data_IF_512897369813
#
_entry.id   IF_512897369813
#
_cell.length_a   1.000
_cell.length_b   1.000
_cell.length_c   1.000
_cell.angle_alpha   90.00
_cell.angle_beta   90.00
_cell.angle_gamma   90.00
#
_symmetry.space_group_name_H-M   'P 1'
#
loop_
_entity.id
_entity.type
_entity.pdbx_description
1 polymer ?
#
# COMPACT_ATOMS: atom_id res chain seq x y z
N UNK A 1 -29.18 -3.52 -2.94
CA UNK A 1 -29.04 -4.12 -2.00
C UNK A 1 -27.81 -3.62 -0.82
N UNK A 2 -26.72 -3.50 -0.93
CA UNK A 2 -25.74 -2.70 0.49
C UNK A 2 -26.13 -1.11 0.32
N UNK A 3 -25.67 -0.69 -1.28
CA UNK A 3 -26.04 0.55 -1.18
C UNK A 3 -27.34 0.94 -1.10
N UNK A 4 -28.48 0.15 -1.29
CA UNK A 4 -29.98 1.26 -0.58
C UNK A 4 -30.01 0.56 0.47
N UNK A 5 -29.75 -0.23 1.08
CA UNK A 5 -29.40 -0.14 2.51
C UNK A 5 -28.76 1.17 3.50
N UNK A 6 -27.60 1.33 2.69
CA UNK A 6 -27.15 2.90 3.24
C UNK A 6 -27.63 4.04 2.48
N UNK A 7 -28.66 3.98 1.29
CA UNK A 7 -29.29 4.84 0.86
C UNK A 7 -28.66 5.83 -0.22
N UNK A 8 -27.28 5.44 -0.25
CA UNK A 8 -26.12 5.67 -1.16
C UNK A 8 -26.78 5.35 -2.62
N UNK A 9 -27.32 7.11 -3.23
CA UNK A 9 -27.60 6.58 -4.81
C UNK A 9 -26.47 7.68 -5.63
N UNK A 10 -25.28 7.36 -5.16
CA UNK A 10 -24.61 8.25 -6.38
C UNK A 10 -23.61 7.09 -7.26
N UNK A 11 -22.41 7.13 -8.10
CA UNK A 11 -22.07 6.91 -9.14
C UNK A 11 -21.24 5.22 -8.50
N UNK A 12 -21.42 4.54 -8.92
CA UNK A 12 -20.79 3.21 -8.29
C UNK A 12 -19.47 2.80 -9.52
N UNK A 13 -18.31 2.61 -9.30
CA UNK A 13 -17.45 1.95 -9.71
C UNK A 13 -16.74 0.71 -9.31
N UNK A 14 -15.99 -0.48 -10.08
CA UNK A 14 -15.94 -1.36 -9.10
C UNK A 14 -14.45 -1.51 -9.88
N UNK A 15 -13.54 -1.27 -9.01
CA UNK A 15 -11.92 -1.87 -9.31
C UNK A 15 -11.50 -2.99 -8.98
N UNK A 16 -10.80 -3.80 -10.31
CA UNK A 16 -10.63 -4.97 -10.05
C UNK A 16 -9.43 -5.20 -10.69
N UNK A 17 -8.16 -5.19 -9.89
CA UNK A 17 -6.99 -5.33 -10.35
C UNK A 17 -6.51 -5.77 -9.71
N UNK A 18 -6.50 -6.94 -9.27
CA UNK A 18 -6.02 -7.94 -7.61
C UNK A 18 -5.41 -7.26 -6.80
N UNK A 19 -3.64 -7.58 -6.41
CA UNK A 19 -3.58 -6.71 -5.20
C UNK A 19 -3.43 -5.14 -4.61
N UNK A 20 -3.15 -4.78 -5.68
CA UNK A 20 -3.41 -3.34 -6.18
C UNK A 20 -4.73 -2.71 -5.84
N UNK A 21 -6.26 -3.36 -5.89
CA UNK A 21 -7.34 -2.60 -6.39
C UNK A 21 -7.76 -1.55 -4.93
N UNK A 22 -7.31 -1.86 -3.80
CA UNK A 22 -7.74 -0.72 -3.09
C UNK A 22 -7.18 1.02 -3.10
N UNK A 23 -6.39 -0.01 -3.82
CA UNK A 23 -4.82 1.44 -3.16
C UNK A 23 -5.44 2.55 -4.91
N UNK A 24 -5.81 1.31 -5.70
CA UNK A 24 -6.09 2.16 -6.87
C UNK A 24 -7.79 2.53 -6.78
N UNK A 25 -8.68 1.73 -6.28
CA UNK A 25 -9.84 2.46 -5.82
C UNK A 25 -9.84 4.06 -4.64
N UNK A 26 -8.77 3.67 -4.14
CA UNK A 26 -8.79 5.52 -3.15
C UNK A 26 -8.15 6.06 -3.92
N UNK A 27 -6.96 5.64 -5.08
CA UNK A 27 -6.48 6.90 -5.93
C UNK A 27 -7.44 7.67 -6.71
N UNK A 28 -8.12 6.86 -7.64
CA UNK A 28 -9.50 6.87 -8.22
C UNK A 28 -10.50 8.31 -7.63
N UNK A 29 -10.74 7.40 -6.28
CA UNK A 29 -11.39 8.38 -5.74
C UNK A 29 -10.93 10.28 -5.40
N UNK A 30 -9.43 10.43 -5.30
CA UNK A 30 -8.68 11.39 -5.00
C UNK A 30 -8.47 11.52 -6.63
N UNK A 31 -8.06 11.44 -7.41
CA UNK A 31 -8.69 11.86 -9.04
C UNK A 31 -10.27 12.65 -8.90
N UNK A 32 -11.16 12.19 -8.71
CA UNK A 32 -12.26 12.33 -8.97
C UNK A 32 -12.92 14.10 -8.38
N UNK A 33 -11.70 14.03 -6.68
CA UNK A 33 -12.31 14.80 -5.91
C UNK A 33 -11.00 15.75 -6.45
N UNK A 34 -9.96 15.74 -6.92
CA UNK A 34 -9.04 16.65 -7.68
C UNK A 34 -9.61 17.70 -8.64
N UNK A 35 -10.40 16.68 -9.35
CA UNK A 35 -10.86 17.32 -10.72
C UNK A 35 -11.90 17.99 -10.72
N UNK A 36 -12.46 17.88 -9.51
CA UNK A 36 -13.81 18.64 -9.15
C UNK A 36 -15.07 17.85 -9.53
N UNK A 37 -15.12 16.57 -10.17
CA UNK A 37 -15.85 15.79 -10.48
C UNK A 37 -16.83 15.15 -9.56
N UNK A 38 -16.12 15.25 -8.18
CA UNK A 38 -16.97 14.97 -6.98
C UNK A 38 -16.59 15.99 -5.55
N UNK A 39 -16.95 16.01 -4.60
CA UNK A 39 -16.89 17.07 -3.13
C UNK A 39 -16.62 15.92 -2.40
N UNK A 40 -17.29 14.78 -2.53
CA UNK A 40 -17.52 13.60 -1.68
C UNK A 40 -17.40 12.03 -2.24
N UNK A 41 -16.40 11.02 -2.23
CA UNK A 41 -16.47 9.72 -2.49
C UNK A 41 -16.22 8.68 -1.22
N UNK A 42 -16.91 7.85 -1.07
CA UNK A 42 -16.59 6.42 -0.27
C UNK A 42 -15.76 5.72 -0.86
N UNK A 43 -14.73 5.47 -0.60
CA UNK A 43 -13.77 4.40 -1.69
C UNK A 43 -12.86 3.12 -0.83
N UNK A 44 -12.61 2.29 -0.79
CA UNK A 44 -11.71 1.42 -0.29
C UNK A 44 -11.81 -0.10 -0.85
N UNK A 45 -11.37 -1.06 -0.36
CA UNK A 45 -11.36 -2.03 -0.53
C UNK A 45 -11.53 -2.92 0.35
N UNK A 46 -12.05 -4.54 -0.29
CA UNK A 46 -12.56 -5.59 0.82
C UNK A 46 -12.05 -6.84 -0.30
N UNK A 47 -11.30 -8.09 0.96
CA UNK A 47 -11.76 -9.39 0.56
C UNK A 47 -11.49 -10.30 1.38
N UNK A 48 -12.12 -11.83 1.34
CA UNK A 48 -12.28 -12.66 1.98
C UNK A 48 -11.72 -13.81 1.52
N UNK A 49 -11.14 -14.76 2.79
CA UNK A 49 -10.58 -16.02 1.96
C UNK A 49 -11.55 -16.98 1.86
N UNK A 50 -11.44 -17.58 0.37
CA UNK A 50 -12.15 -18.75 -0.26
C UNK A 50 -11.22 -19.77 -0.92
N UNK A 51 -11.71 -20.77 -1.17
CA UNK A 51 -10.82 -22.44 -1.22
C UNK A 51 -10.35 -22.06 -2.71
N UNK A 52 -10.85 -21.19 -4.22
CA UNK A 52 -10.73 -20.99 -5.33
C UNK A 52 -8.76 -20.33 -5.02
N UNK A 53 -9.48 -18.73 -4.06
CA UNK A 53 -7.72 -17.90 -4.02
C UNK A 53 -6.68 -18.87 -3.42
N UNK A 54 -7.16 -19.48 -2.45
CA UNK A 54 -6.12 -20.73 -1.73
C UNK A 54 -5.44 -21.40 -2.44
N UNK A 55 -6.32 -22.15 -3.53
CA UNK A 55 -5.84 -23.03 -4.03
C UNK A 55 -5.23 -22.56 -5.55
N UNK A 56 -5.51 -21.30 -6.14
CA UNK A 56 -4.83 -20.52 -7.06
C UNK A 56 -3.38 -20.18 -6.81
N UNK A 57 -3.50 -19.63 -5.43
CA UNK A 57 -1.85 -19.14 -5.28
C UNK A 57 -0.93 -20.48 -4.75
N UNK A 58 -1.81 -21.39 -4.05
CA UNK A 58 -1.12 -22.75 -4.06
C UNK A 58 -0.25 -23.53 -5.32
N UNK A 59 -1.21 -23.51 -6.33
CA UNK A 59 -1.08 -23.90 -7.29
C UNK A 59 -0.09 -23.16 -8.28
N UNK A 60 0.27 -21.97 -7.93
CA UNK A 60 1.43 -21.20 -8.17
C UNK A 60 2.81 -20.83 -7.02
N UNK A 61 2.45 -21.51 -6.49
CA UNK A 61 3.90 -21.76 -5.51
C UNK A 61 4.10 -20.80 -5.08
N UNK A 62 3.16 -20.36 -4.71
CA UNK A 62 3.62 -18.28 -3.82
C UNK A 62 2.98 -18.35 -2.76
N UNK A 63 2.62 -19.50 -1.99
CA UNK A 63 2.29 -19.72 -0.22
C UNK A 63 2.94 -20.12 0.56
N UNK A 64 3.78 -19.36 1.49
CA UNK A 64 4.69 -19.89 2.19
C UNK A 64 4.00 -21.17 3.12
N UNK A 65 5.21 -22.05 3.24
CA UNK A 65 5.27 -23.14 4.05
C UNK A 65 4.87 -23.27 5.45
N UNK A 66 5.66 -21.82 5.83
CA UNK A 66 6.00 -21.83 7.41
C UNK A 66 5.31 -20.48 7.93
N UNK A 67 6.53 -19.00 7.64
CA UNK A 67 5.72 -17.81 7.97
C UNK A 67 6.19 -16.77 6.94
N UNK A 68 5.03 -16.24 6.67
CA UNK A 68 5.39 -14.30 5.80
C UNK A 68 6.48 -14.01 6.41
N UNK A 69 7.57 -13.32 5.58
CA UNK A 69 8.58 -13.22 6.20
C UNK A 69 8.96 -12.14 5.05
N UNK A 70 8.17 -10.85 5.19
CA UNK A 70 9.01 -10.32 4.03
C UNK A 70 10.53 -9.56 4.29
N UNK A 71 11.07 -9.34 2.94
CA UNK A 71 12.33 -8.93 3.23
C UNK A 71 13.59 -9.69 3.77
N UNK A 72 13.17 -10.37 4.35
CA UNK A 72 14.10 -11.35 4.88
C UNK A 72 14.71 -12.52 4.25
N UNK A 73 15.58 -12.87 4.30
CA UNK A 73 16.95 -13.99 3.33
C UNK A 73 16.36 -15.04 3.26
N UNK A 74 15.50 -15.48 4.34
CA UNK A 74 14.62 -16.88 4.21
C UNK A 74 13.15 -16.74 3.85
N UNK A 75 12.36 -15.66 3.21
CA UNK A 75 11.45 -15.74 3.01
C UNK A 75 11.18 -16.83 1.85
N UNK A 76 9.68 -17.68 1.93
CA UNK A 76 9.62 -19.13 1.02
C UNK A 76 8.48 -18.42 0.37
N UNK A 77 7.20 -17.22 0.34
CA UNK A 77 6.36 -17.06 0.03
C UNK A 77 5.24 -16.14 1.18
N UNK A 78 3.85 -15.94 0.38
CA UNK A 78 3.00 -15.28 0.65
C UNK A 78 2.38 -15.36 2.20
N UNK A 79 1.45 -15.48 2.93
CA UNK A 79 0.47 -15.72 3.59
C UNK A 79 -1.04 -15.03 3.07
N UNK A 80 -2.19 -15.88 3.12
CA UNK A 80 -3.38 -15.13 2.73
C UNK A 80 -3.83 -14.15 3.82
N UNK A 81 -4.91 -13.55 3.86
CA UNK A 81 -5.79 -12.88 4.61
C UNK A 81 -6.52 -12.30 4.45
N UNK A 82 -7.96 -11.67 5.01
CA UNK A 82 -9.18 -11.30 4.58
C UNK A 82 -9.37 -10.43 4.87
N UNK A 83 -10.20 -8.90 4.83
CA UNK A 83 -10.30 -8.19 5.64
C UNK A 83 -11.00 -7.18 4.72
N UNK A 84 -11.66 -5.65 5.29
CA UNK A 84 -11.91 -4.56 4.47
C UNK A 84 -11.48 -2.82 5.05
N UNK A 85 -11.36 -2.28 4.69
CA UNK A 85 -10.94 -0.79 4.81
C UNK A 85 -12.08 -0.16 4.09
N UNK A 86 -13.01 1.09 4.42
CA UNK A 86 -13.49 1.91 3.82
C UNK A 86 -13.67 3.34 4.42
N UNK A 87 -13.06 4.15 3.27
CA UNK A 87 -13.19 5.64 3.48
C UNK A 87 -14.15 6.62 2.70
N UNK A 88 -14.37 8.01 3.74
CA UNK A 88 -14.83 8.51 3.00
C UNK A 88 -13.52 9.89 2.63
N UNK A 89 -13.23 9.75 1.66
CA UNK A 89 -12.69 10.93 1.17
C UNK A 89 -13.30 12.35 0.52
N UNK A 90 -12.86 13.69 1.09
CA UNK A 90 -13.78 14.80 0.71
C UNK A 90 -12.79 15.94 0.64
N UNK A 91 -13.39 17.37 -0.01
CA UNK A 91 -12.35 18.21 0.00
C UNK A 91 -12.76 18.68 1.36
N UNK A 92 -11.20 19.77 1.52
CA UNK A 92 -11.56 19.83 3.24
C UNK A 92 -12.36 20.74 3.53
N UNK A 93 -12.96 21.62 2.56
CA UNK A 93 -14.35 22.56 2.49
C UNK A 93 -15.30 21.55 3.77
N UNK A 94 -15.50 20.96 2.30
CA UNK A 94 -16.61 19.76 2.80
C UNK A 94 -16.51 19.39 4.21
N UNK A 95 -15.38 18.51 4.68
CA UNK A 95 -15.28 18.29 5.97
C UNK A 95 -15.32 19.20 7.60
N UNK A 96 -14.79 20.17 6.75
CA UNK A 96 -15.11 21.42 7.53
C UNK A 96 -16.66 21.46 8.23
N UNK A 97 -17.49 21.84 7.12
CA UNK A 97 -18.48 22.48 6.84
C UNK A 97 -19.11 21.06 7.75
N UNK A 98 -18.78 19.72 7.06
CA UNK A 98 -19.80 18.86 8.59
C UNK A 98 -18.96 18.31 10.21
N UNK A 99 -18.13 19.27 9.86
CA UNK A 99 -17.72 18.73 11.38
C UNK A 99 -16.74 17.73 11.74
N UNK A 100 -16.51 17.13 10.60
CA UNK A 100 -15.97 15.60 10.43
C UNK A 100 -14.26 16.01 11.15
N UNK A 101 -13.90 14.63 11.50
CA UNK A 101 -12.74 14.23 12.36
C UNK A 101 -11.71 13.81 11.07
N UNK A 102 -11.32 14.69 10.43
CA UNK A 102 -10.12 14.54 9.67
C UNK A 102 -8.90 13.38 10.08
N UNK A 103 -8.84 12.51 9.32
CA UNK A 103 -7.41 11.64 10.14
C UNK A 103 -6.39 11.58 9.09
N UNK A 104 -6.32 12.35 8.22
CA UNK A 104 -4.71 13.10 7.52
C UNK A 104 -5.41 13.06 6.12
N UNK A 105 -4.05 13.51 5.05
CA UNK A 105 -4.82 13.80 4.11
C UNK A 105 -4.10 12.89 2.83
N UNK A 106 -4.40 12.70 1.84
CA UNK A 106 -4.25 12.03 0.93
C UNK A 106 -3.61 13.15 -0.29
N UNK A 107 -2.50 13.44 -0.06
CA UNK A 107 -1.66 14.73 -1.27
C UNK A 107 -1.10 13.84 -2.61
N UNK A 108 -1.05 12.01 -2.91
CA UNK A 108 -0.58 11.56 -3.77
C UNK A 108 -0.38 10.58 -4.25
N UNK A 109 -0.94 10.14 -5.29
CA UNK A 109 -1.42 9.19 -5.83
C UNK A 109 -0.19 9.12 -7.61
N UNK A 110 0.07 7.86 -7.88
CA UNK A 110 0.77 7.13 -8.57
C UNK A 110 -0.22 5.45 -9.24
N UNK A 111 -0.02 5.40 -10.41
CA UNK A 111 -0.49 4.25 -10.93
C UNK A 111 0.90 3.88 -12.43
N UNK A 112 0.77 2.29 -12.34
CA UNK A 112 1.68 2.11 -13.24
C UNK A 112 1.41 0.64 -14.08
N UNK A 113 2.26 0.02 -14.95
CA UNK A 113 1.42 -1.20 -15.37
C UNK A 113 2.92 -1.95 -15.85
N UNK A 114 3.43 -2.73 -15.10
CA UNK A 114 4.36 -3.68 -15.04
C UNK A 114 4.16 -4.47 -16.31
N UNK A 115 4.56 -4.56 -17.79
CA UNK A 115 4.60 -5.36 -19.03
C UNK A 115 5.74 -6.65 -19.22
N UNK A 116 6.45 -7.17 -18.06
CA UNK A 116 7.11 -8.04 -17.80
C UNK A 116 6.44 -8.73 -17.91
N UNK A 117 5.97 -9.66 -16.99
CA UNK A 117 5.09 -11.04 -16.72
C UNK A 117 3.81 -10.70 -16.18
N UNK A 118 3.06 -11.93 -16.22
CA UNK A 118 1.19 -11.70 -15.62
C UNK A 118 1.67 -12.11 -14.39
N UNK A 119 2.34 -12.43 -13.67
CA UNK A 119 2.20 -13.05 -11.84
C UNK A 119 4.31 -12.32 -11.83
N UNK A 120 5.23 -11.99 -12.35
CA UNK A 120 6.15 -11.77 -11.99
C UNK A 120 6.42 -10.42 -12.17
N UNK A 121 7.18 -9.56 -10.88
CA UNK A 121 7.80 -8.27 -11.19
C UNK A 121 8.61 -7.98 -12.55
N UNK A 122 9.24 -6.95 -12.91
CA UNK A 122 10.20 -6.36 -13.50
C UNK A 122 11.34 -6.75 -12.27
N UNK A 123 12.19 -7.33 -12.93
CA UNK A 123 13.23 -7.96 -11.73
C UNK A 123 13.87 -6.91 -11.43
N UNK A 124 14.86 -5.73 -12.05
CA UNK A 124 15.27 -4.06 -11.49
C UNK A 124 14.11 -3.45 -11.02
N UNK A 125 13.27 -3.56 -10.65
CA UNK A 125 12.20 -2.56 -10.17
C UNK A 125 11.48 -1.41 -10.70
N UNK A 126 11.87 -1.32 -12.30
CA UNK A 126 11.65 -0.42 -12.94
C UNK A 126 10.19 0.51 -12.73
N UNK A 127 9.74 -0.20 -12.75
CA UNK A 127 7.85 -0.10 -12.79
C UNK A 127 7.54 0.68 -11.39
N UNK A 128 8.13 0.05 -10.30
CA UNK A 128 8.19 0.17 -8.85
C UNK A 128 8.42 1.25 -8.67
N UNK A 129 9.71 1.68 -9.17
CA UNK A 129 9.87 3.13 -9.22
C UNK A 129 9.40 4.37 -9.69
N UNK A 130 9.18 3.84 -10.96
CA UNK A 130 8.42 4.74 -11.78
C UNK A 130 7.03 5.40 -10.85
N UNK A 131 5.94 4.25 -10.31
CA UNK A 131 4.82 4.69 -9.58
C UNK A 131 5.22 5.35 -8.31
N UNK A 132 6.19 4.68 -7.61
CA UNK A 132 6.55 6.26 -6.47
C UNK A 132 6.99 7.59 -7.01
N UNK A 133 8.06 7.55 -8.20
CA UNK A 133 8.28 8.98 -8.66
C UNK A 133 7.12 9.39 -8.71
N UNK A 134 6.19 8.75 -9.94
CA UNK A 134 4.71 9.31 -9.49
C UNK A 134 3.77 9.75 -8.73
N UNK A 135 3.84 9.14 -7.19
CA UNK A 135 2.81 9.39 -6.74
C UNK A 135 4.26 11.05 -5.60
N UNK A 136 5.12 10.85 -5.97
CA UNK A 136 5.39 12.11 -5.41
C UNK A 136 5.75 13.23 -5.99
N UNK A 137 5.59 13.17 -7.11
CA UNK A 137 5.34 14.27 -8.26
C UNK A 137 3.98 15.08 -8.47
N UNK A 138 2.94 14.04 -7.84
CA UNK A 138 1.53 14.19 -7.92
C UNK A 138 1.04 14.72 -6.45
N UNK A 139 1.97 14.59 -5.63
CA UNK A 139 2.25 15.16 -4.33
C UNK A 139 2.95 16.12 -4.24
N UNK A 140 3.78 16.79 -4.77
CA UNK A 140 5.07 17.33 -4.74
C UNK A 140 6.02 17.60 -4.17
N UNK A 141 6.13 16.50 -3.47
CA UNK A 141 7.41 16.00 -2.48
C UNK A 141 8.56 15.74 -3.28
N UNK A 142 9.62 15.36 -2.13
CA UNK A 142 10.64 14.56 -3.35
C UNK A 142 10.70 13.10 -1.67
N UNK A 143 11.49 12.68 -2.18
CA UNK A 143 11.94 11.37 -1.48
C UNK A 143 12.52 11.55 -0.50
N UNK A 144 13.05 12.84 -0.19
CA UNK A 144 13.58 12.89 1.16
C UNK A 144 13.06 13.49 2.07
N UNK A 145 11.73 13.79 1.71
CA UNK A 145 10.51 14.31 2.63
C UNK A 145 9.62 12.91 3.26
N UNK A 146 9.92 12.01 2.46
CA UNK A 146 9.13 10.81 3.10
C UNK A 146 9.45 10.24 4.15
N UNK A 147 9.05 9.96 5.25
CA UNK A 147 9.31 9.92 6.72
C UNK A 147 9.04 7.71 6.63
N UNK A 148 8.18 7.65 6.47
CA UNK A 148 8.40 6.41 6.55
C UNK A 148 7.57 5.51 5.48
N UNK A 149 7.71 4.09 4.54
CA UNK A 149 7.35 3.41 3.47
C UNK A 149 6.49 2.20 4.39
N UNK A 150 5.05 1.79 3.70
CA UNK A 150 4.69 0.98 4.34
C UNK A 150 4.56 0.23 2.75
N UNK A 151 5.14 -0.97 2.81
CA UNK A 151 6.06 -1.70 1.60
C UNK A 151 4.83 -2.55 0.94
N UNK A 152 4.84 -2.95 -0.18
CA UNK A 152 4.27 -3.85 -0.59
C UNK A 152 4.60 -5.44 -0.29
N UNK A 153 5.05 -5.49 0.05
CA UNK A 153 5.92 -6.90 0.57
C UNK A 153 5.53 -8.17 0.78
N UNK A 154 5.39 -8.63 -0.14
CA UNK A 154 4.62 -10.11 0.26
C UNK A 154 5.49 -11.56 1.04
N UNK A 155 6.61 -11.33 0.82
CA UNK A 155 7.21 -12.62 1.51
C UNK A 155 8.11 -13.22 0.78
N UNK A 156 7.78 -13.09 -0.82
CA UNK A 156 7.83 -14.24 -2.13
C UNK A 156 9.20 -13.28 -2.71
N UNK A 157 10.10 -14.20 -2.46
CA UNK A 157 11.32 -13.67 -3.26
C UNK A 157 11.57 -13.35 -4.51
N UNK A 158 10.72 -12.66 -5.29
CA UNK A 158 11.13 -11.90 -6.59
C UNK A 158 10.34 -10.59 -6.65
N UNK A 159 8.91 -10.55 -5.72
CA UNK A 159 8.70 -9.32 -5.42
C UNK A 159 9.47 -8.62 -4.59
N UNK A 160 9.75 -9.08 -3.47
CA UNK A 160 10.68 -8.55 -2.38
C UNK A 160 11.46 -7.82 -2.74
N UNK A 161 12.44 -8.48 -3.71
CA UNK A 161 13.79 -8.52 -3.77
C UNK A 161 13.88 -6.75 -5.19
N UNK A 162 12.60 -7.12 -6.16
CA UNK A 162 12.27 -5.87 -7.19
C UNK A 162 12.09 -5.01 -6.26
N UNK A 163 11.12 -4.96 -5.20
CA UNK A 163 10.60 -3.78 -4.64
C UNK A 163 11.58 -2.41 -3.66
N UNK A 164 12.60 -4.36 -3.28
CA UNK A 164 13.78 -3.44 -2.17
C UNK A 164 14.53 -2.75 -3.32
N UNK A 165 14.76 -3.48 -4.49
CA UNK A 165 15.85 -1.97 -5.58
C UNK A 165 15.63 -0.87 -5.88
N UNK A 166 14.05 -1.02 -6.26
CA UNK A 166 13.62 0.16 -6.40
C UNK A 166 12.92 1.45 -5.43
N UNK A 167 12.86 0.84 -3.81
CA UNK A 167 12.96 1.59 -3.19
C UNK A 167 14.04 2.25 -2.64
N UNK A 168 15.62 1.37 -2.89
CA UNK A 168 16.91 1.65 -2.79
C UNK A 168 17.09 2.57 -3.84
N UNK A 169 16.63 2.88 -4.90
CA UNK A 169 17.03 3.55 -6.39
C UNK A 169 16.27 4.96 -5.46
N UNK A 170 15.09 4.94 -5.50
CA UNK A 170 14.16 5.91 -5.35
C UNK A 170 14.28 7.17 -4.12
N UNK A 171 14.69 6.16 -2.73
CA UNK A 171 15.70 7.41 -2.21
C UNK A 171 16.83 7.07 -2.09
N UNK A 172 17.56 6.46 -3.14
CA UNK A 172 19.17 7.36 -3.32
C UNK A 172 20.18 7.34 -1.72
N UNK A 173 20.86 8.17 -1.66
CA UNK A 173 21.40 8.06 -0.81
C UNK A 173 20.63 7.86 1.04
N UNK A 174 19.20 8.43 0.64
CA UNK A 174 18.92 8.51 2.31
C UNK A 174 18.36 6.66 2.29
N UNK A 175 18.34 5.77 1.50
CA UNK A 175 17.99 4.34 1.48
C UNK A 175 18.52 3.92 3.43
N UNK A 176 19.65 3.99 3.72
CA UNK A 176 20.00 3.50 4.75
C UNK A 176 19.06 4.21 5.77
N UNK A 177 18.77 5.23 6.00
CA UNK A 177 18.07 6.15 7.31
C UNK A 177 16.31 5.82 7.34
N UNK A 178 16.05 5.37 5.80
CA UNK A 178 14.53 5.49 5.49
C UNK A 178 13.48 4.01 6.28
N UNK A 179 12.58 4.44 6.97
CA UNK A 179 11.93 3.47 7.87
C UNK A 179 11.74 2.19 6.62
N UNK A 180 11.12 1.11 6.82
CA UNK A 180 10.35 0.73 5.82
C UNK A 180 10.01 -0.86 6.33
N UNK A 181 8.78 -1.49 6.56
CA UNK A 181 7.96 -2.22 6.86
C UNK A 181 6.39 -2.71 6.34
N UNK A 182 6.13 -4.08 6.34
CA UNK A 182 5.62 -4.60 5.55
C UNK A 182 4.45 -5.08 6.54
N UNK A 183 3.34 -4.94 6.66
CA UNK A 183 2.11 -5.34 7.75
C UNK A 183 1.69 -6.72 7.36
N UNK A 184 1.58 -7.15 6.15
CA UNK A 184 1.47 -8.45 6.07
C UNK A 184 1.74 -9.81 6.45
N UNK A 185 3.20 -9.36 7.40
CA UNK A 185 3.92 -10.72 8.10
C UNK A 185 2.59 -10.93 9.15
N UNK A 186 2.12 -9.56 9.70
CA UNK A 186 0.98 -9.32 10.56
C UNK A 186 -0.18 -10.08 10.42
N UNK A 187 -0.63 -9.65 9.77
CA UNK A 187 -2.24 -9.44 8.59
C UNK A 187 -2.25 -10.74 7.62
N UNK A 188 -1.54 -11.00 6.80
CA UNK A 188 -1.29 -11.34 5.77
C UNK A 188 -1.34 -10.54 4.76
N UNK A 189 -2.26 -11.04 3.37
CA UNK A 189 -1.70 -10.58 2.48
C UNK A 189 -3.68 -10.21 1.67
N UNK A 190 -4.19 -9.51 1.86
CA UNK A 190 -5.14 -9.21 2.09
C UNK A 190 -6.17 -8.78 0.85
N UNK A 191 -5.35 -9.27 0.10
CA UNK A 191 -5.70 -9.37 -1.88
C UNK A 191 -6.19 -7.71 -2.22
N UNK A 192 -7.18 -7.90 -2.73
CA UNK A 192 -8.10 -6.73 -2.88
C UNK A 192 -8.07 -5.29 -1.89
N UNK A 193 -8.02 -5.95 -0.61
CA UNK A 193 -8.61 -5.34 0.54
C UNK A 193 -7.12 -4.68 1.06
N UNK A 194 -5.74 -5.01 0.23
CA UNK A 194 -4.43 -4.88 0.77
C UNK A 194 -4.11 -3.30 1.13
N UNK A 195 -4.29 -2.66 -0.11
CA UNK A 195 -3.72 -1.61 -0.59
C UNK A 195 -4.75 -0.69 0.84
N UNK A 196 -6.34 -0.31 0.81
CA UNK A 196 -6.91 0.15 2.09
C UNK A 196 -6.91 -0.18 3.07
N UNK A 197 -6.42 -1.44 3.41
CA UNK A 197 -6.16 -1.75 4.74
C UNK A 197 -4.98 -1.24 5.29
N UNK A 198 -4.07 -1.07 4.15
CA UNK A 198 -2.60 -0.53 4.59
C UNK A 198 -2.51 0.89 4.72
N UNK A 199 -3.87 1.59 4.02
CA UNK A 199 -3.41 2.87 4.30
C UNK A 199 -4.28 3.00 5.21
N UNK A 200 -5.26 2.26 6.09
CA UNK A 200 -5.63 2.59 7.41
C UNK A 200 -4.03 2.49 8.80
N UNK A 201 -2.95 1.84 7.89
CA UNK A 201 -1.81 1.62 8.94
C UNK A 201 -0.98 2.71 8.59
N UNK A 202 -0.98 3.45 7.57
CA UNK A 202 -0.48 4.93 7.27
C UNK A 202 -0.41 5.97 7.91
N UNK A 203 -2.31 6.01 8.27
CA UNK A 203 -2.93 6.90 8.79
C UNK A 203 -2.73 6.44 10.06
N UNK A 204 -2.39 5.75 10.59
CA UNK A 204 -2.60 4.83 12.29
C UNK A 204 -0.63 5.55 12.37
N UNK A 205 -0.18 5.71 11.53
CA UNK A 205 1.17 5.74 12.20
C UNK A 205 1.29 7.27 12.07
N UNK A 206 0.58 8.40 11.33
CA UNK A 206 0.60 9.39 11.19
C UNK A 206 -0.22 10.01 12.54
N UNK A 207 -1.05 9.35 12.63
CA UNK A 207 -1.76 10.04 13.87
C UNK A 207 -1.15 9.54 15.30
N UNK A 208 -0.67 8.64 15.45
CA UNK A 208 -0.04 7.91 16.79
C UNK A 208 1.25 7.87 16.86
N UNK A 209 2.37 8.49 16.19
CA UNK A 209 3.07 8.69 16.02
C UNK A 209 4.33 7.60 16.04
N UNK A 210 4.28 6.54 15.65
CA UNK A 210 5.12 5.55 15.48
C UNK A 210 5.24 4.36 14.64
N UNK A 211 6.29 3.57 14.82
CA UNK A 211 5.97 2.76 13.23
C UNK A 211 6.08 1.25 13.57
N UNK A 212 4.91 0.49 12.45
CA UNK A 212 4.96 -0.66 12.59
C UNK A 212 5.58 -1.67 12.52
N UNK A 213 5.96 -2.70 13.13
CA UNK A 213 6.94 -3.15 13.55
C UNK A 213 6.79 -4.64 12.13
N UNK A 214 7.91 -4.78 11.31
CA UNK A 214 7.70 -6.15 10.59
C UNK A 214 7.95 -7.32 11.28
N UNK A 215 6.87 -7.95 11.95
CA UNK A 215 7.32 -9.40 12.39
C UNK A 215 7.94 -10.32 12.01
N UNK A 216 8.47 -11.66 12.74
CA UNK A 216 9.03 -12.95 11.65
C UNK A 216 10.25 -12.12 10.99
N UNK A 217 11.24 -10.60 11.02
CA UNK A 217 12.05 -10.31 10.26
C UNK A 217 13.21 -10.93 11.25
N UNK A 218 14.19 -11.58 10.72
CA UNK A 218 15.90 -11.77 11.47
C UNK A 218 17.05 -10.97 10.61
N UNK A 219 16.84 -11.74 9.08
CA UNK A 219 17.79 -11.66 8.51
C UNK A 219 17.96 -11.14 7.07
N UNK A 220 18.32 -10.08 6.88
CA UNK A 220 18.05 -8.87 5.97
C UNK A 220 18.46 -9.43 4.15
N UNK A 221 17.48 -9.61 3.81
CA UNK A 221 17.86 -9.83 2.32
C UNK A 221 19.04 -8.79 1.97
N UNK A 222 20.13 -9.61 1.06
CA UNK A 222 21.24 -8.63 0.28
C UNK A 222 20.74 -7.51 -0.27
N UNK A 223 19.76 -7.85 -1.06
CA UNK A 223 19.23 -6.41 -2.13
C UNK A 223 18.45 -5.12 -0.82
N UNK A 224 17.87 -5.48 0.10
CA UNK A 224 17.38 -4.61 1.31
C UNK A 224 18.59 -3.80 1.57
N UNK A 225 18.54 -2.74 1.00
CA UNK A 225 19.43 -1.27 2.09
C UNK A 225 18.72 -0.56 2.79
N UNK A 226 17.61 -0.92 3.25
CA UNK A 226 17.08 0.09 3.98
C UNK A 226 16.93 -0.67 5.74
N UNK A 227 16.72 0.29 7.10
CA UNK A 227 16.13 -0.31 7.67
C UNK A 227 14.94 -1.01 8.36
N UNK A 228 14.62 -2.21 7.99
CA UNK A 228 12.92 -2.71 8.26
C UNK A 228 12.82 -2.70 9.98
N UNK A 229 11.68 -2.22 10.34
CA UNK A 229 11.32 -2.30 11.49
C UNK A 229 11.01 -3.19 12.20
N UNK A 230 11.97 -4.12 12.96
CA UNK A 230 11.81 -5.17 14.13
C UNK A 230 10.69 -4.74 15.39
N UNK A 231 10.59 -3.82 15.59
CA UNK A 231 9.87 -3.55 16.85
C UNK A 231 9.19 -2.17 16.75
N UNK A 232 8.18 -2.04 17.23
CA UNK A 232 6.89 -0.86 17.61
C UNK A 232 7.92 0.26 17.60
N UNK A 233 8.56 0.99 17.19
CA UNK A 233 9.52 2.55 17.59
C UNK A 233 8.78 4.12 17.11
N UNK A 234 8.68 4.60 18.12
CA UNK A 234 8.07 5.59 18.76
C UNK A 234 9.12 6.53 16.97
N UNK A 235 8.27 7.23 16.57
CA UNK A 235 9.10 8.56 15.31
C UNK A 235 7.99 9.29 15.16
N UNK A 236 8.87 10.61 14.47
CA UNK A 236 7.91 11.64 14.20
C UNK A 236 7.83 11.34 12.63
N UNK A 237 6.47 10.95 12.27
CA UNK A 237 6.05 10.94 11.06
C UNK A 237 5.24 11.62 10.46
N UNK A 238 5.57 12.71 9.34
CA UNK A 238 4.46 13.41 8.95
C UNK A 238 4.30 13.38 7.64
N UNK A 239 5.02 12.60 6.60
CA UNK A 239 4.81 11.51 5.36
C UNK A 239 4.77 10.71 5.19
N UNK A 240 3.92 9.71 4.98
CA UNK A 240 4.00 7.99 4.65
C UNK A 240 3.59 7.67 3.33
N UNK A 241 4.21 6.51 2.87
CA UNK A 241 3.99 6.40 1.15
C UNK A 241 3.77 4.69 1.93
N UNK A 242 2.48 4.42 1.20
CA UNK A 242 1.97 2.69 0.77
C UNK A 242 2.34 2.39 -0.74
N UNK A 243 2.86 1.63 -0.86
CA UNK A 243 2.42 0.45 -2.45
C UNK A 243 1.62 -0.61 -2.28
N UNK A 244 1.32 -0.74 -3.53
CA UNK A 244 0.14 -1.83 -3.49
C UNK A 244 1.15 -2.52 -4.87
N UNK A 245 1.49 -3.95 -5.13
CA UNK A 245 1.62 -3.96 -6.68
C UNK A 245 0.47 -5.57 -6.50
N UNK A 246 0.16 -5.35 -8.35
CA UNK A 246 -0.78 -6.52 -8.37
C UNK A 246 -0.52 -7.24 -9.41
N UNK A 247 -0.89 -8.47 -9.38
CA UNK A 247 -0.62 -9.32 -10.60
C UNK A 247 -1.61 -9.13 -11.94
N UNK A 248 -0.95 -9.35 -13.18
CA UNK A 248 -0.92 -8.43 -14.66
C UNK A 248 -0.48 -6.64 -14.57
N UNK A 249 0.31 -6.84 -13.45
CA UNK A 249 1.39 -5.93 -13.24
C UNK A 249 0.91 -4.25 -13.08
N UNK A 250 -0.28 -4.50 -12.56
CA UNK A 250 -1.31 -3.11 -12.31
C UNK A 250 -0.64 -2.41 -11.12
N UNK A 251 0.32 -1.42 -10.68
CA UNK A 251 0.28 -1.01 -9.85
C UNK A 251 0.07 0.52 -9.25
N UNK A 252 0.12 0.69 -7.46
CA UNK A 252 -0.35 1.70 -7.14
C UNK A 252 0.04 2.81 -6.25
N UNK A 253 0.16 3.46 -5.62
CA UNK A 253 1.52 3.98 -4.69
C UNK A 253 0.34 5.19 -4.21
N UNK A 254 0.22 5.23 -3.30
CA UNK A 254 -0.37 6.26 -2.28
C UNK A 254 0.92 6.93 -1.23
N UNK A 255 0.45 8.26 -1.26
CA UNK A 255 1.36 9.31 0.07
C UNK A 255 0.13 10.25 1.07
N UNK A 256 0.57 9.85 2.04
CA UNK A 256 -0.62 10.35 3.40
C UNK A 256 0.61 11.84 4.11
N UNK A 257 -0.40 12.85 4.18
CA UNK A 257 0.47 13.85 5.50
C UNK A 257 -0.44 14.06 6.92
N UNK A 258 0.29 13.70 7.25
CA UNK A 258 -0.41 13.89 8.78
C UNK A 258 -1.12 15.12 8.81
N UNK A 259 -2.31 15.62 9.17
CA UNK A 259 -3.57 16.46 10.21
C UNK A 259 -2.88 17.02 10.50
N UNK A 260 -3.04 18.12 11.10
CA UNK A 260 -2.14 18.99 12.12
C UNK A 260 -3.21 20.00 12.70
#
# INVERSE_FOLDING_TARGET
MILDALDFSGPITIVSNACASGGNAIGHAWELIRSGQAVRVVAGGYDALCEMVFSGFDSLQALSTTVCRPFDARRDGLALGEGAAIFTLETLESARERGAKILGELIGYGTAIDQHHLTQPQPQGSTTLAVMKQACASAGVTPEEIDYVNAHGTGTALNDSSEALAIAEWAGPRVASLPVSSTKASIGHLLGAAGAVEAVVCLMTLREQWLPPEIEFETPDPACKFPVIKNPTDARVNIALSNSFGFGGVNATLIFRRWT
#
